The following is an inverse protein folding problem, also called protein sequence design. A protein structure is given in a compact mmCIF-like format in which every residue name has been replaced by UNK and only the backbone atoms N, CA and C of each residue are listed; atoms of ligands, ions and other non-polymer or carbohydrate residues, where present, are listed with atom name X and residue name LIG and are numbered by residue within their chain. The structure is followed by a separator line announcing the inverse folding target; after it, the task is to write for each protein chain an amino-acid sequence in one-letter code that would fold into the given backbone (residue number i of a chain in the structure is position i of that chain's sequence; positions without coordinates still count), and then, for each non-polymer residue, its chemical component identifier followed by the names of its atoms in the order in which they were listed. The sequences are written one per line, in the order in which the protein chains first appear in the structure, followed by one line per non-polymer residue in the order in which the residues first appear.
data_IF_749921202287
#
_entry.id   IF_749921202287
#
_cell.length_a   1.000
_cell.length_b   1.000
_cell.length_c   1.000
_cell.angle_alpha   90.00
_cell.angle_beta   90.00
_cell.angle_gamma   90.00
#
_symmetry.space_group_name_H-M   'P 1'
#
loop_
_entity.id
_entity.type
_entity.pdbx_description
1 polymer ?
#
# COMPACT_ATOMS: atom_id res chain seq x y z
N UNK A 1 12.98 6.40 -6.47
CA UNK A 1 13.63 5.14 -6.19
C UNK A 1 13.93 4.25 -7.46
N UNK A 2 12.74 3.58 -7.52
CA UNK A 2 12.87 2.37 -8.53
C UNK A 2 13.73 2.58 -9.93
N UNK A 3 12.74 3.57 -10.62
CA UNK A 3 13.60 4.25 -11.98
C UNK A 3 14.58 5.09 -11.71
N UNK A 4 15.34 5.14 -10.84
CA UNK A 4 16.27 6.37 -10.52
C UNK A 4 17.30 4.96 -10.40
N UNK A 5 17.24 4.01 -9.90
CA UNK A 5 18.68 2.77 -10.02
C UNK A 5 17.98 2.12 -11.18
N UNK A 6 17.23 1.83 -11.86
CA UNK A 6 16.94 1.12 -12.97
C UNK A 6 17.85 2.21 -14.23
N UNK A 7 17.34 3.21 -14.14
CA UNK A 7 18.08 4.13 -15.34
C UNK A 7 19.84 4.49 -15.06
N UNK A 8 20.28 4.47 -13.77
CA UNK A 8 21.69 3.85 -13.75
C UNK A 8 22.18 2.84 -13.93
N UNK A 9 21.01 1.42 -13.91
CA UNK A 9 21.53 -0.16 -14.36
C UNK A 9 21.97 0.20 -15.94
N UNK A 10 20.61 1.01 -16.53
CA UNK A 10 21.15 0.90 -17.89
C UNK A 10 21.94 1.82 -18.66
N UNK A 11 22.28 3.54 -17.97
CA UNK A 11 23.43 4.18 -18.22
C UNK A 11 24.76 3.41 -18.20
N UNK A 12 25.06 2.49 -17.21
CA UNK A 12 25.85 1.16 -16.50
C UNK A 12 26.41 0.06 -17.96
N UNK A 13 25.08 -0.28 -18.50
CA UNK A 13 25.31 -1.29 -19.46
C UNK A 13 25.44 -1.23 -20.66
N UNK A 14 25.15 0.07 -20.55
CA UNK A 14 25.29 1.15 -22.50
C UNK A 14 26.95 1.15 -21.92
N UNK A 15 27.70 2.02 -21.05
CA UNK A 15 28.68 2.34 -20.86
C UNK A 15 29.63 1.31 -21.09
N UNK A 16 29.24 -0.12 -20.25
CA UNK A 16 30.58 -0.90 -20.31
C UNK A 16 29.81 -1.97 -21.49
N UNK A 17 28.87 -1.75 -22.20
CA UNK A 17 28.68 -2.76 -23.45
C UNK A 17 29.79 -2.08 -24.76
N UNK A 18 29.83 -0.45 -24.26
CA UNK A 18 30.78 -0.11 -25.76
C UNK A 18 31.91 0.37 -25.24
N UNK A 19 32.02 -0.35 -24.22
CA UNK A 19 33.92 -0.63 -23.73
C UNK A 19 34.58 1.41 -23.64
N UNK A 20 33.70 2.24 -23.23
CA UNK A 20 33.80 3.92 -23.43
C UNK A 20 33.71 4.52 -25.14
N UNK A 21 34.19 3.45 -25.88
CA UNK A 21 34.25 3.87 -27.25
C UNK A 21 32.71 4.14 -27.89
N UNK A 22 32.37 5.49 -28.33
CA UNK A 22 31.13 6.12 -28.90
C UNK A 22 30.84 5.17 -30.08
N UNK A 23 30.59 4.09 -29.92
CA UNK A 23 31.00 3.37 -31.53
C UNK A 23 29.92 3.84 -32.92
N UNK A 24 28.64 4.77 -32.35
CA UNK A 24 27.95 5.48 -33.06
C UNK A 24 27.73 7.25 -32.38
N UNK A 25 28.67 7.66 -32.98
CA UNK A 25 28.78 9.16 -32.14
C UNK A 25 27.97 10.37 -32.63
N UNK A 26 27.39 9.74 -34.08
CA UNK A 26 26.35 10.74 -34.26
C UNK A 26 24.78 10.74 -34.11
N UNK A 27 24.77 9.64 -33.36
CA UNK A 27 23.43 9.01 -32.40
C UNK A 27 23.46 9.24 -31.07
N UNK A 28 24.68 8.77 -30.39
CA UNK A 28 24.79 8.76 -28.92
C UNK A 28 25.62 9.72 -28.26
N UNK A 29 24.73 9.78 -27.41
CA UNK A 29 25.39 11.02 -26.42
C UNK A 29 26.81 10.46 -25.51
N UNK A 30 27.63 10.81 -25.16
CA UNK A 30 29.05 10.57 -24.28
C UNK A 30 28.51 10.69 -23.21
N UNK A 31 28.86 9.75 -21.69
CA UNK A 31 28.50 10.22 -20.91
C UNK A 31 29.72 11.02 -19.94
N UNK A 32 29.62 11.88 -19.95
CA UNK A 32 30.44 12.96 -19.28
C UNK A 32 29.69 13.24 -17.78
N UNK A 33 30.77 13.54 -16.88
CA UNK A 33 30.15 13.78 -15.43
C UNK A 33 28.88 14.99 -15.83
N UNK A 34 29.08 15.67 -16.17
CA UNK A 34 27.64 17.07 -16.58
C UNK A 34 26.62 16.10 -17.02
N UNK A 35 26.94 15.36 -18.25
CA UNK A 35 25.71 14.56 -18.88
C UNK A 35 24.81 13.34 -17.38
N UNK A 36 26.03 12.91 -17.29
CA UNK A 36 25.56 12.06 -15.94
C UNK A 36 24.78 12.49 -15.01
N UNK A 37 25.46 13.67 -14.33
CA UNK A 37 24.30 14.51 -13.15
C UNK A 37 23.10 14.87 -13.93
N UNK A 38 22.69 15.59 -14.97
CA UNK A 38 21.44 15.98 -15.88
C UNK A 38 21.34 14.71 -15.98
N UNK A 39 21.16 13.76 -16.69
CA UNK A 39 20.60 12.29 -16.69
C UNK A 39 19.92 11.94 -15.48
N UNK A 40 20.38 12.30 -14.01
CA UNK A 40 20.29 11.46 -12.66
C UNK A 40 19.37 12.40 -12.28
N UNK A 41 19.76 13.57 -12.37
CA UNK A 41 18.86 14.68 -11.94
C UNK A 41 17.05 14.68 -12.74
N UNK A 42 17.14 14.42 -13.82
CA UNK A 42 16.15 14.38 -14.99
C UNK A 42 15.20 13.46 -15.00
N UNK A 43 16.07 12.28 -13.99
CA UNK A 43 15.08 10.71 -14.17
C UNK A 43 14.43 10.86 -12.87
N UNK A 44 15.13 11.63 -11.76
CA UNK A 44 14.57 11.84 -10.23
C UNK A 44 13.55 12.82 -10.36
N UNK A 45 13.01 13.73 -11.28
CA UNK A 45 12.00 14.53 -11.65
C UNK A 45 11.42 14.00 -11.87
N UNK A 46 11.69 13.43 -13.09
CA UNK A 46 10.02 12.50 -14.06
C UNK A 46 9.71 11.40 -13.13
N UNK A 47 10.28 10.53 -12.09
CA UNK A 47 10.07 9.75 -11.20
C UNK A 47 9.24 10.48 -10.48
N UNK A 48 9.70 11.31 -9.66
CA UNK A 48 8.69 12.52 -8.79
C UNK A 48 7.20 12.62 -9.29
N UNK A 49 7.52 13.30 -10.54
CA UNK A 49 6.16 13.52 -11.81
C UNK A 49 5.22 12.89 -11.74
N UNK A 50 5.75 11.30 -12.01
CA UNK A 50 4.94 10.30 -12.34
C UNK A 50 4.41 9.51 -10.98
N UNK A 51 5.30 9.80 -10.28
CA UNK A 51 4.44 9.25 -8.78
C UNK A 51 3.55 10.44 -8.10
N UNK A 52 3.53 11.76 -8.95
CA UNK A 52 2.19 12.52 -7.76
C UNK A 52 1.37 12.20 -9.10
N UNK A 53 1.70 11.97 -10.24
CA UNK A 53 0.05 11.54 -11.04
C UNK A 53 -0.16 10.11 -10.51
N UNK A 54 0.58 9.00 -10.44
CA UNK A 54 -0.14 7.72 -10.51
C UNK A 54 -0.61 7.80 -8.37
N UNK A 55 -0.97 8.90 -7.97
CA UNK A 55 -0.76 8.54 -6.68
C UNK A 55 -2.53 9.32 -6.55
N UNK A 56 -2.26 10.90 -7.30
CA UNK A 56 -3.58 12.17 -7.17
C UNK A 56 -4.33 11.33 -8.68
N UNK A 57 -3.86 10.66 -9.64
CA UNK A 57 -5.24 10.76 -10.82
C UNK A 57 -5.24 9.17 -11.38
N UNK A 58 -4.36 8.39 -11.67
CA UNK A 58 -4.69 7.36 -12.33
C UNK A 58 -4.60 6.01 -11.30
N UNK A 59 -4.49 6.01 -10.05
CA UNK A 59 -5.08 5.45 -9.15
C UNK A 59 -6.57 5.11 -8.79
N UNK A 60 -7.00 6.65 -8.62
CA UNK A 60 -8.31 6.56 -8.61
C UNK A 60 -9.10 6.60 -9.95
N UNK A 61 -8.97 7.12 -10.93
CA UNK A 61 -9.38 7.07 -12.24
C UNK A 61 -9.83 5.23 -12.71
N UNK A 62 -8.82 4.48 -12.35
CA UNK A 62 -8.95 3.22 -13.05
C UNK A 62 -9.01 1.70 -11.60
N UNK A 63 -9.54 2.12 -10.56
CA UNK A 63 -9.61 1.42 -9.39
C UNK A 63 -11.12 0.43 -9.47
N UNK A 64 -12.01 0.87 -10.42
CA UNK A 64 -12.90 -0.15 -10.68
C UNK A 64 -12.57 -1.27 -12.25
N UNK A 65 -11.32 -1.33 -12.94
CA UNK A 65 -11.29 -1.82 -13.70
C UNK A 65 -10.26 -3.06 -13.95
N UNK A 66 -10.40 -4.28 -14.45
CA UNK A 66 -9.92 -5.33 -14.21
C UNK A 66 -8.34 -4.85 -14.45
N UNK A 67 -7.99 -6.07 -13.91
CA UNK A 67 -6.15 -5.80 -13.89
C UNK A 67 -5.87 -5.91 -15.00
N UNK A 68 -5.82 -6.16 -16.40
CA UNK A 68 -5.22 -6.15 -17.60
C UNK A 68 -5.69 -5.08 -18.17
N UNK A 69 -7.13 -4.36 -18.20
CA UNK A 69 -7.35 -3.06 -18.92
C UNK A 69 -6.24 -1.90 -18.00
N UNK A 70 -6.35 -1.74 -16.46
CA UNK A 70 -5.86 -1.25 -15.61
C UNK A 70 -3.81 -1.17 -16.21
N UNK A 71 -3.82 -2.27 -16.31
CA UNK A 71 -2.01 -2.62 -16.63
C UNK A 71 -2.01 -1.78 -17.97
N UNK A 72 -2.52 -2.43 -19.22
CA UNK A 72 -2.44 -1.75 -20.43
C UNK A 72 -2.69 -0.04 -20.50
N UNK A 73 -3.81 0.55 -19.66
CA UNK A 73 -3.68 1.84 -20.31
C UNK A 73 -2.91 2.31 -19.21
N UNK A 74 -2.19 1.93 -18.67
CA UNK A 74 -0.95 2.75 -17.69
C UNK A 74 0.32 2.72 -18.46
N UNK A 75 0.19 0.95 -18.94
CA UNK A 75 1.36 0.92 -19.98
C UNK A 75 1.28 2.00 -21.07
N UNK A 76 0.26 2.27 -21.83
CA UNK A 76 0.43 2.98 -22.94
C UNK A 76 0.56 4.75 -22.59
N UNK A 77 -0.26 4.93 -21.62
CA UNK A 77 -0.30 6.83 -20.85
C UNK A 77 1.36 6.63 -20.87
N UNK A 78 2.17 5.61 -20.00
CA UNK A 78 3.27 6.06 -19.14
C UNK A 78 4.21 6.12 -20.70
N UNK A 79 3.75 4.86 -21.43
CA UNK A 79 5.14 5.03 -22.74
C UNK A 79 5.13 6.20 -23.77
N UNK A 80 4.07 6.57 -23.46
CA UNK A 80 3.88 8.02 -24.45
C UNK A 80 4.18 8.89 -23.59
N UNK A 81 4.03 9.15 -22.30
CA UNK A 81 5.06 10.35 -21.45
C UNK A 81 6.27 10.18 -21.70
N UNK A 82 7.02 8.93 -21.40
CA UNK A 82 8.12 9.03 -21.66
C UNK A 82 8.85 8.90 -22.72
N UNK A 83 8.12 8.71 -24.13
CA UNK A 83 8.59 8.83 -25.66
C UNK A 83 8.67 10.63 -25.71
N UNK A 84 7.81 11.64 -24.85
CA UNK A 84 7.77 12.43 -24.91
C UNK A 84 8.68 13.53 -23.73
N UNK A 85 8.98 12.96 -22.80
CA UNK A 85 10.02 13.20 -22.00
C UNK A 85 11.61 13.38 -23.29
N UNK A 86 11.40 12.02 -23.44
CA UNK A 86 12.94 11.67 -24.35
C UNK A 86 13.00 12.66 -25.47
N UNK A 87 11.76 13.24 -26.30
CA UNK A 87 11.90 14.06 -27.66
C UNK A 87 12.57 15.73 -27.10
N UNK A 88 12.29 15.84 -25.39
CA UNK A 88 12.61 16.92 -24.96
C UNK A 88 14.39 17.07 -24.20
N UNK A 89 14.34 15.75 -23.49
CA UNK A 89 15.60 15.32 -23.17
C UNK A 89 16.68 15.39 -23.56
N UNK A 90 16.89 14.25 -24.61
CA UNK A 90 17.40 14.23 -25.37
C UNK A 90 18.54 15.47 -26.07
N UNK A 91 17.27 16.26 -27.03
CA UNK A 91 18.20 17.58 -27.70
C UNK A 91 19.26 18.47 -26.77
N UNK A 92 18.56 18.41 -24.92
CA UNK A 92 19.02 19.19 -24.12
C UNK A 92 19.79 18.54 -23.47
N UNK A 93 20.57 17.38 -23.55
CA UNK A 93 21.61 16.19 -23.45
C UNK A 93 22.57 16.41 -24.07
N UNK A 94 22.36 16.65 -25.56
CA UNK A 94 23.14 16.80 -26.89
C UNK A 94 24.01 18.00 -26.67
N UNK A 95 22.91 19.36 -26.26
CA UNK A 95 23.15 20.85 -26.50
C UNK A 95 24.43 20.82 -25.21
N UNK A 96 24.41 19.95 -24.51
CA UNK A 96 25.67 19.89 -22.99
C UNK A 96 26.27 19.51 -23.37
N UNK A 97 26.39 18.44 -24.15
CA UNK A 97 27.75 17.59 -25.07
C UNK A 97 28.74 18.38 -26.01
N UNK A 98 27.34 19.25 -27.25
CA UNK A 98 28.64 19.81 -27.76
C UNK A 98 28.66 21.71 -27.53
N UNK A 99 27.99 22.01 -26.11
CA UNK A 99 28.49 23.35 -25.82
C UNK A 99 27.62 24.08 -26.42
N UNK A 100 26.47 23.84 -27.21
CA UNK A 100 25.79 24.53 -28.03
C UNK A 100 24.45 24.55 -27.22
N UNK A 101 23.50 25.63 -28.34
CA UNK A 101 22.15 25.77 -28.16
C UNK A 101 21.37 24.51 -28.58
N UNK A 102 20.28 23.99 -27.89
CA UNK A 102 19.08 22.95 -28.11
C UNK A 102 18.80 23.01 -29.51
N UNK A 103 18.83 24.38 -30.31
CA UNK A 103 18.03 24.69 -31.40
C UNK A 103 19.11 24.26 -32.33
N UNK A 104 20.45 23.93 -31.97
CA UNK A 104 21.67 24.52 -32.39
C UNK A 104 21.63 23.35 -33.79
N UNK A 105 21.89 23.70 -35.53
CA UNK A 105 21.83 22.75 -36.52
C UNK A 105 22.37 20.73 -36.28
N UNK A 106 23.78 21.03 -35.44
CA UNK A 106 24.74 20.03 -35.19
C UNK A 106 23.72 19.21 -34.12
N UNK A 107 23.29 20.07 -33.34
CA UNK A 107 21.89 19.39 -32.12
C UNK A 107 21.42 18.70 -32.52
N UNK A 108 20.27 19.37 -33.35
CA UNK A 108 19.27 18.76 -34.64
C UNK A 108 19.37 18.03 -35.05
N UNK A 109 20.54 17.93 -35.81
CA UNK A 109 21.24 16.83 -36.79
C UNK A 109 21.03 15.36 -35.57
N UNK A 110 21.86 15.75 -35.13
CA UNK A 110 22.04 14.19 -33.51
C UNK A 110 20.72 13.82 -33.26
N UNK A 111 19.83 14.65 -33.24
CA UNK A 111 18.92 14.42 -32.59
C UNK A 111 17.67 12.98 -33.67
N UNK A 112 17.92 13.78 -34.70
CA UNK A 112 17.27 12.94 -36.20
C UNK A 112 17.28 11.67 -36.37
N UNK A 113 19.09 11.98 -35.94
CA UNK A 113 19.67 10.54 -36.12
C UNK A 113 19.75 9.06 -35.17
N UNK A 114 19.66 9.93 -34.03
CA UNK A 114 19.10 9.23 -32.56
C UNK A 114 17.44 8.77 -32.65
N UNK A 115 16.60 9.47 -33.06
CA UNK A 115 15.70 8.79 -33.74
C UNK A 115 14.94 7.69 -34.78
N UNK A 116 16.16 7.68 -35.65
CA UNK A 116 16.25 7.08 -36.73
C UNK A 116 16.99 5.77 -36.22
N UNK A 117 17.69 5.75 -35.06
CA UNK A 117 18.59 4.51 -34.72
C UNK A 117 18.36 4.06 -34.20
N UNK A 118 18.80 2.58 -33.65
CA UNK A 118 18.92 1.31 -33.23
C UNK A 118 18.81 1.73 -31.83
N UNK A 119 19.42 2.68 -31.29
CA UNK A 119 19.79 2.91 -30.17
C UNK A 119 18.30 3.45 -29.29
N UNK A 120 17.63 4.62 -30.10
CA UNK A 120 16.43 5.04 -29.72
C UNK A 120 15.43 3.45 -30.04
N UNK A 121 15.25 2.98 -30.45
CA UNK A 121 14.43 1.73 -30.72
C UNK A 121 14.61 0.45 -29.42
N UNK A 122 16.06 0.38 -28.90
CA UNK A 122 16.58 -0.31 -28.25
C UNK A 122 15.71 0.39 -26.52
N UNK A 123 16.49 2.11 -26.58
CA UNK A 123 15.62 2.46 -25.78
C UNK A 123 14.38 2.35 -24.83
N UNK A 124 13.45 2.80 -26.34
CA UNK A 124 11.89 2.70 -26.42
C UNK A 124 11.66 1.09 -26.03
N UNK A 125 11.99 0.27 -26.05
CA UNK A 125 11.72 -1.41 -25.53
C UNK A 125 12.23 -1.65 -24.17
N UNK A 126 13.56 -1.00 -23.95
CA UNK A 126 13.83 -1.29 -23.03
C UNK A 126 13.21 -0.41 -21.08
N UNK A 127 12.72 0.92 -21.70
CA UNK A 127 11.70 1.57 -21.10
C UNK A 127 10.13 0.89 -21.04
N UNK A 128 9.78 0.41 -22.25
CA UNK A 128 8.35 -0.42 -22.33
C UNK A 128 8.55 -1.50 -21.24
N UNK A 129 9.78 -2.08 -21.11
CA UNK A 129 9.76 -3.40 -20.28
C UNK A 129 9.77 -2.75 -18.96
N UNK A 130 11.36 -2.17 -19.27
CA UNK A 130 10.95 -1.64 -17.08
C UNK A 130 9.61 -0.86 -16.76
N UNK A 131 8.46 -0.27 -17.88
CA UNK A 131 7.51 0.45 -17.09
C UNK A 131 6.73 -0.84 -16.72
N UNK A 132 6.04 -2.31 -17.57
CA UNK A 132 5.61 -3.31 -17.84
C UNK A 132 5.66 -3.84 -16.38
N UNK A 133 7.40 -3.81 -16.05
CA UNK A 133 7.44 -4.74 -14.66
C UNK A 133 7.34 -3.83 -13.49
N UNK A 134 7.37 -2.84 -13.40
CA UNK A 134 7.11 -1.83 -12.56
C UNK A 134 5.46 -1.88 -12.00
N UNK A 135 5.00 -1.36 -13.20
CA UNK A 135 3.30 -1.37 -13.21
C UNK A 135 2.97 -2.99 -12.74
N UNK A 136 3.46 -3.95 -13.24
CA UNK A 136 2.82 -5.58 -13.14
C UNK A 136 2.92 -5.48 -11.95
N UNK A 137 4.49 -4.96 -10.73
CA UNK A 137 4.68 -5.09 -9.79
C UNK A 137 3.80 -4.56 -8.68
N UNK A 138 3.49 -3.27 -8.91
CA UNK A 138 2.63 -3.14 -8.53
C UNK A 138 1.11 -2.86 -8.70
N UNK A 139 0.98 -3.46 -9.58
CA UNK A 139 -0.88 -4.16 -9.40
C UNK A 139 -0.89 -5.53 -8.94
N UNK A 140 0.22 -6.19 -8.83
CA UNK A 140 0.19 -7.64 -7.78
C UNK A 140 0.45 -7.20 -6.51
N UNK A 141 1.17 -6.32 -5.88
CA UNK A 141 1.08 -5.60 -4.81
C UNK A 141 -0.08 -4.95 -4.01
N UNK A 142 -0.92 -4.40 -5.13
CA UNK A 142 -2.19 -3.45 -4.91
C UNK A 142 -3.29 -4.69 -4.46
N UNK A 143 -3.16 -5.59 -5.01
CA UNK A 143 -3.91 -7.02 -4.89
C UNK A 143 -3.63 -7.69 -3.77
N UNK A 144 -2.50 -8.36 -3.71
CA UNK A 144 -1.94 -8.82 -2.25
C UNK A 144 -1.64 -8.25 -1.39
N UNK A 145 -1.60 -6.89 -1.26
CA UNK A 145 -0.70 -6.08 -0.35
C UNK A 145 0.73 -6.35 0.08
N UNK A 146 1.39 -5.40 0.27
CA UNK A 146 2.58 -4.97 -0.12
C UNK A 146 3.84 -5.46 1.06
N UNK A 147 2.83 -5.68 2.49
CA UNK A 147 3.95 -6.74 3.06
C UNK A 147 3.79 -7.97 2.79
N UNK A 148 2.68 -9.02 2.15
CA UNK A 148 2.32 -10.00 1.97
C UNK A 148 3.31 -10.14 0.57
N UNK A 149 3.30 -9.36 -0.26
CA UNK A 149 4.30 -9.74 -1.43
C UNK A 149 6.07 -9.61 -1.35
N UNK A 150 6.29 -9.01 -0.13
CA UNK A 150 7.60 -9.15 0.36
C UNK A 150 7.96 -10.38 0.88
N UNK A 151 7.08 -10.44 1.72
CA UNK A 151 7.40 -11.55 2.43
C UNK A 151 7.06 -12.80 1.31
N UNK A 152 6.37 -13.10 0.54
CA UNK A 152 6.67 -13.67 -0.57
C UNK A 152 8.58 -14.25 -1.31
N UNK A 153 8.69 -12.99 -1.63
CA UNK A 153 9.79 -12.92 -2.04
C UNK A 153 10.67 -13.29 -1.38
N UNK A 154 10.88 -12.87 0.24
CA UNK A 154 12.03 -13.12 0.84
C UNK A 154 11.93 -14.61 1.64
N UNK A 155 10.79 -15.27 1.68
CA UNK A 155 10.50 -16.57 2.14
C UNK A 155 9.99 -16.68 3.22
N UNK A 156 9.72 -15.36 4.20
CA UNK A 156 9.80 -15.19 5.55
C UNK A 156 8.56 -16.56 6.00
N UNK A 157 7.38 -16.38 5.36
CA UNK A 157 6.76 -17.43 6.19
C UNK A 157 6.50 -19.32 5.40
N UNK A 158 7.45 -19.51 4.66
CA UNK A 158 7.54 -20.83 3.87
C UNK A 158 7.41 -21.92 4.78
N UNK A 159 8.06 -21.36 6.45
CA UNK A 159 8.04 -22.44 7.40
C UNK A 159 7.43 -21.90 7.90
N UNK A 160 7.12 -22.69 9.14
CA UNK A 160 6.10 -22.07 10.69
C UNK A 160 7.17 -20.99 11.08
N UNK A 161 6.43 -20.19 11.72
CA UNK A 161 7.59 -18.95 12.92
C UNK A 161 6.48 -19.07 13.72
N UNK A 162 6.78 -18.91 14.85
CA UNK A 162 6.05 -18.11 16.41
C UNK A 162 6.79 -16.29 15.69
N UNK A 163 5.57 -15.72 16.05
CA UNK A 163 5.61 -14.09 16.27
C UNK A 163 4.55 -13.51 17.65
N UNK A 164 4.96 -12.75 18.11
CA UNK A 164 4.30 -11.65 19.24
C UNK A 164 3.48 -10.49 17.99
N UNK A 165 2.37 -10.73 18.03
CA UNK A 165 1.33 -9.88 17.11
C UNK A 165 -0.03 -9.44 17.77
N UNK A 166 -0.55 -8.54 18.17
CA UNK A 166 -1.82 -7.83 18.25
C UNK A 166 -2.49 -7.67 17.13
N UNK A 167 -4.12 -8.24 17.20
CA UNK A 167 -5.16 -8.47 16.43
C UNK A 167 -6.25 -7.14 16.76
N UNK A 168 -6.64 -6.90 15.98
CA UNK A 168 -7.74 -5.94 16.18
C UNK A 168 -9.00 -6.70 15.14
N UNK A 169 -10.58 -6.98 15.62
CA UNK A 169 -11.26 -7.31 15.24
C UNK A 169 -12.31 -6.63 14.95
N UNK A 170 -12.92 -6.24 13.67
CA UNK A 170 -13.88 -5.07 13.77
C UNK A 170 -15.24 -5.85 12.78
N UNK A 171 -15.92 -5.39 13.52
CA UNK A 171 -17.69 -5.83 12.99
C UNK A 171 -18.47 -4.79 12.49
N UNK A 172 -19.27 -5.07 11.53
CA UNK A 172 -20.01 -4.13 11.33
C UNK A 172 -21.36 -4.05 12.15
N UNK A 173 -21.78 -3.18 13.30
CA UNK A 173 -23.26 -3.07 13.58
C UNK A 173 -24.25 -3.42 12.57
N UNK A 174 -25.16 -4.43 12.97
CA UNK A 174 -26.51 -4.04 12.32
C UNK A 174 -26.22 -4.63 10.64
N UNK A 175 -25.08 -5.45 10.35
CA UNK A 175 -24.42 -5.45 8.96
C UNK A 175 -25.78 -6.53 8.27
N UNK A 176 -25.91 -7.40 8.95
CA UNK A 176 -27.55 -8.33 8.28
C UNK A 176 -29.00 -7.58 7.94
N UNK A 177 -29.43 -6.86 8.96
CA UNK A 177 -30.42 -5.93 8.87
C UNK A 177 -29.88 -4.84 7.19
N UNK A 178 -29.09 -4.09 7.84
CA UNK A 178 -28.32 -3.22 6.18
C UNK A 178 -28.24 -4.02 5.41
N UNK A 179 -27.99 -5.51 4.81
CA UNK A 179 -27.69 -5.88 3.91
C UNK A 179 -29.16 -6.40 3.35
N UNK A 180 -30.35 -6.73 3.98
CA UNK A 180 -31.56 -6.78 3.75
C UNK A 180 -32.10 -5.23 3.30
N UNK A 181 -31.66 -4.40 3.84
CA UNK A 181 -32.23 -3.18 3.40
C UNK A 181 -31.95 -2.54 2.00
N UNK A 182 -30.80 -2.84 2.00
CA UNK A 182 -29.93 -2.59 0.49
C UNK A 182 -29.78 -3.78 -0.61
N UNK A 183 -30.13 -4.53 -0.32
CA UNK A 183 -30.28 -5.98 -1.33
C UNK A 183 -28.63 -6.43 -1.45
N UNK A 184 -28.41 -7.47 -1.76
CA UNK A 184 -27.38 -7.68 -2.16
C UNK A 184 -25.71 -7.34 -2.83
N UNK A 185 -26.25 -6.18 -4.22
CA UNK A 185 -25.52 -5.96 -5.11
C UNK A 185 -25.27 -4.51 -4.62
N UNK A 186 -25.78 -3.92 -3.96
CA UNK A 186 -26.18 -2.36 -3.50
C UNK A 186 -25.02 -2.27 -1.65
N UNK A 187 -25.50 -3.51 -1.24
CA UNK A 187 -24.68 -4.04 0.04
C UNK A 187 -23.29 -4.33 -0.14
N UNK A 188 -22.49 -4.61 -1.39
CA UNK A 188 -21.23 -5.06 -1.47
C UNK A 188 -20.59 -3.80 -2.14
N UNK A 189 -21.90 -3.05 -2.51
CA UNK A 189 -20.91 -1.36 -3.03
C UNK A 189 -20.66 -0.64 -1.65
N UNK A 190 -21.70 -0.98 -0.70
CA UNK A 190 -21.51 -0.47 0.64
C UNK A 190 -20.60 -1.21 1.49
N UNK A 191 -20.23 -2.17 1.08
CA UNK A 191 -18.85 -2.64 1.75
C UNK A 191 -17.60 -2.38 1.46
N UNK A 192 -17.54 -2.38 -0.03
CA UNK A 192 -16.51 -1.80 -0.90
C UNK A 192 -16.12 -0.49 -0.45
N UNK A 193 -16.87 0.66 0.31
CA UNK A 193 -16.62 1.74 0.24
C UNK A 193 -16.42 2.02 2.01
N UNK A 194 -16.73 1.15 2.72
CA UNK A 194 -16.88 0.97 3.88
C UNK A 194 -15.09 0.48 4.24
N UNK A 195 -14.89 -0.25 3.43
CA UNK A 195 -13.60 -1.13 3.79
C UNK A 195 -12.22 0.17 2.85
N UNK A 196 -12.82 0.56 1.72
CA UNK A 196 -12.34 1.76 1.62
C UNK A 196 -11.80 3.12 2.52
N UNK A 197 -12.55 3.40 3.42
CA UNK A 197 -12.22 4.36 4.10
C UNK A 197 -11.30 4.05 5.63
N UNK A 198 -11.35 2.78 5.70
CA UNK A 198 -10.50 2.05 6.96
C UNK A 198 -9.19 1.98 6.24
N UNK A 199 -8.87 1.89 5.15
CA UNK A 199 -7.66 1.52 4.25
C UNK A 199 -6.37 2.59 4.72
N UNK A 200 -6.79 3.86 4.72
CA UNK A 200 -5.92 4.60 4.92
C UNK A 200 -5.42 4.83 6.67
N UNK A 201 -6.30 4.57 7.48
CA UNK A 201 -6.24 4.67 8.88
C UNK A 201 -5.42 3.27 9.15
N UNK A 202 -5.20 2.13 8.74
CA UNK A 202 -4.76 1.07 8.70
C UNK A 202 -3.04 1.39 8.33
N UNK A 203 -3.12 1.59 6.88
CA UNK A 203 -1.38 1.83 6.55
C UNK A 203 -0.63 2.76 7.40
N UNK A 204 -1.32 3.65 7.51
CA UNK A 204 -0.56 5.08 8.43
C UNK A 204 -0.26 4.82 9.98
N UNK A 205 -0.85 3.35 10.49
CA UNK A 205 -0.78 3.00 11.93
C UNK A 205 -0.28 2.00 11.58
N UNK A 206 0.35 1.09 10.35
CA UNK A 206 1.15 0.24 10.43
C UNK A 206 0.81 -1.24 10.14
N UNK A 207 -0.75 -0.87 10.66
CA UNK A 207 -1.27 -2.50 10.66
C UNK A 207 -1.60 -3.31 9.14
N UNK A 208 -2.18 -4.37 8.85
CA UNK A 208 -2.08 -5.50 7.75
C UNK A 208 -3.12 -5.73 7.94
N UNK A 209 -4.15 -5.46 7.20
CA UNK A 209 -5.20 -6.40 6.81
C UNK A 209 -4.82 -8.14 6.42
N UNK A 210 -5.59 -8.32 7.83
CA UNK A 210 -5.31 -10.28 7.56
C UNK A 210 -6.39 -10.83 6.93
N UNK A 211 -7.52 -10.28 7.38
CA UNK A 211 -8.45 -11.03 6.02
C UNK A 211 -10.11 -9.93 6.69
N UNK A 212 -10.70 -10.43 5.30
CA UNK A 212 -11.65 -9.63 5.35
C UNK A 212 -13.25 -10.84 5.78
N UNK A 213 -13.68 -11.03 6.91
CA UNK A 213 -14.78 -12.08 6.43
C UNK A 213 -16.22 -11.38 6.75
N UNK A 214 -17.32 -11.58 6.07
CA UNK A 214 -18.32 -10.62 5.91
C UNK A 214 -18.25 -9.72 5.63
N UNK A 215 -18.77 -8.95 6.68
CA UNK A 215 -18.78 -7.70 7.32
C UNK A 215 -17.44 -6.96 7.88
N UNK A 216 -16.83 -8.14 8.78
CA UNK A 216 -15.78 -8.07 9.33
C UNK A 216 -14.20 -7.88 8.79
N UNK A 217 -14.00 -7.02 9.38
CA UNK A 217 -11.63 -6.34 8.94
C UNK A 217 -11.35 -6.80 10.34
N UNK A 218 -10.55 -8.08 9.78
CA UNK A 218 -9.41 -8.56 10.71
C UNK A 218 -7.63 -8.05 10.59
N UNK A 219 -7.69 -7.00 11.13
CA UNK A 219 -6.62 -6.39 10.89
C UNK A 219 -5.12 -6.93 12.20
N UNK A 220 -4.22 -7.21 11.29
CA UNK A 220 -3.03 -7.65 12.61
C UNK A 220 -1.65 -6.48 12.21
N UNK A 221 -0.80 -6.41 13.56
CA UNK A 221 0.27 -5.39 13.81
C UNK A 221 1.65 -6.69 14.22
N UNK A 222 2.41 -6.30 13.60
CA UNK A 222 3.68 -6.66 14.44
C UNK A 222 3.73 -5.97 15.91
N UNK A 223 3.84 -6.89 17.09
CA UNK A 223 3.76 -5.84 18.36
C UNK A 223 4.61 -4.53 18.26
N UNK A 224 5.97 -4.44 18.09
CA UNK A 224 6.51 -3.16 18.10
C UNK A 224 5.78 -2.39 17.19
N UNK A 225 5.69 -2.51 16.07
CA UNK A 225 4.56 -1.44 15.29
C UNK A 225 3.33 -1.26 16.05
N UNK A 226 2.64 -1.88 16.47
CA UNK A 226 0.79 -1.61 17.06
C UNK A 226 1.10 -0.79 18.70
N UNK A 227 2.56 -1.29 19.23
CA UNK A 227 2.48 -0.63 20.27
C UNK A 227 3.32 0.81 20.39
N UNK A 228 3.74 1.31 19.71
CA UNK A 228 4.54 2.37 19.50
C UNK A 228 3.36 3.36 19.19
N UNK A 229 3.33 4.29 20.29
CA UNK A 229 2.42 4.93 20.35
C UNK A 229 1.44 5.37 20.29
N UNK A 230 1.28 3.91 21.03
CA UNK A 230 -0.43 3.37 20.96
C UNK A 230 -1.21 3.21 19.37
N UNK A 231 -0.33 2.74 18.34
CA UNK A 231 -0.85 2.97 17.18
C UNK A 231 -1.70 1.98 16.59
N UNK A 232 -2.13 0.52 17.49
CA UNK A 232 -3.14 0.05 17.42
C UNK A 232 -4.30 0.30 18.02
N UNK A 233 -5.00 1.87 18.41
CA UNK A 233 -5.65 2.24 19.63
C UNK A 233 -6.44 3.49 18.23
N UNK A 234 -4.62 3.88 18.10
CA UNK A 234 -4.74 5.20 17.28
C UNK A 234 -4.90 4.31 15.80
N UNK A 235 -5.25 3.54 15.61
CA UNK A 235 -6.16 3.03 14.37
C UNK A 235 -7.29 2.88 14.31
N UNK A 236 -8.01 2.28 15.23
CA UNK A 236 -9.22 2.44 15.43
C UNK A 236 -9.99 3.74 15.31
N UNK A 237 -9.61 4.36 16.45
CA UNK A 237 -9.98 5.58 15.99
C UNK A 237 -10.06 6.39 14.74
N UNK A 238 -9.14 6.54 13.99
CA UNK A 238 -8.79 6.68 12.98
C UNK A 238 -9.73 6.26 11.66
N UNK A 239 -10.14 4.83 12.30
CA UNK A 239 -11.01 4.37 11.11
C UNK A 239 -12.32 4.92 11.27
N UNK A 240 -12.94 4.96 12.52
CA UNK A 240 -14.27 5.44 13.17
C UNK A 240 -14.00 7.28 12.58
N UNK A 241 -13.09 7.59 12.69
CA UNK A 241 -12.89 9.49 12.34
C UNK A 241 -13.22 9.26 10.67
N UNK A 242 -12.82 8.70 10.25
CA UNK A 242 -13.02 8.13 8.54
C UNK A 242 -14.24 8.03 8.61
N UNK A 243 -14.78 7.25 8.87
CA UNK A 243 -16.29 6.79 8.99
C UNK A 243 -17.51 8.30 9.05
N UNK A 244 -16.56 8.97 10.04
CA UNK A 244 -17.59 9.81 10.63
C UNK A 244 -17.45 11.08 9.75
N UNK A 245 -16.08 11.32 8.58
CA UNK A 245 -16.11 12.12 7.95
C UNK A 245 -16.73 11.81 6.82
N UNK A 246 -16.97 10.90 6.60
CA UNK A 246 -17.96 10.53 5.51
C UNK A 246 -19.30 10.26 5.51
N UNK A 247 -20.09 10.49 7.01
CA UNK A 247 -21.06 10.23 7.27
C UNK A 247 -22.41 10.55 6.46
N UNK A 248 -22.05 11.43 5.86
CA UNK A 248 -23.13 12.53 4.75
C UNK A 248 -22.82 12.08 3.91
N UNK A 249 -21.82 11.49 3.20
CA UNK A 249 -21.95 10.99 1.34
C UNK A 249 -22.74 9.56 1.74
N UNK A 250 -22.40 8.62 2.75
CA UNK A 250 -22.95 7.19 3.21
C UNK A 250 -24.40 7.49 2.76
N UNK A 251 -25.31 8.40 4.00
CA UNK A 251 -26.29 8.92 3.93
C UNK A 251 -27.06 9.05 2.82
N UNK A 252 -26.48 10.22 2.05
CA UNK A 252 -26.93 10.38 0.38
C UNK A 252 -26.62 8.97 -0.14
N UNK A 253 -26.18 8.49 -0.44
CA UNK A 253 -25.60 7.46 -1.18
C UNK A 253 -26.18 6.15 -0.72
N UNK A 254 -26.68 5.76 0.71
CA UNK A 254 -26.88 4.21 1.28
C UNK A 254 -28.31 4.46 1.93
N UNK A 255 -28.52 5.63 2.34
CA UNK A 255 -29.44 5.60 3.75
C UNK A 255 -29.45 5.68 4.95
N UNK A 256 -27.56 4.89 4.98
CA UNK A 256 -27.48 4.71 6.37
C UNK A 256 -25.89 4.93 6.81
N UNK A 257 -25.38 5.38 7.38
CA UNK A 257 -24.07 5.69 8.41
C UNK A 257 -23.97 4.53 8.77
N UNK A 258 -22.55 3.62 8.70
CA UNK A 258 -22.23 2.00 9.15
C UNK A 258 -21.16 2.66 10.12
N UNK A 259 -21.73 1.81 11.30
CA UNK A 259 -21.03 2.11 12.48
C UNK A 259 -20.07 0.61 12.85
N UNK A 260 -19.06 0.48 13.72
CA UNK A 260 -18.46 -0.92 13.81
C UNK A 260 -18.34 -1.06 15.85
N UNK A 261 -17.59 -1.91 15.73
CA UNK A 261 -17.64 -2.39 17.16
C UNK A 261 -16.19 -3.10 16.63
N UNK A 262 -14.95 -3.10 17.95
CA UNK A 262 -13.70 -3.57 17.74
C UNK A 262 -13.32 -4.10 18.78
N UNK A 263 -12.57 -5.47 18.91
CA UNK A 263 -11.90 -5.60 19.98
C UNK A 263 -10.31 -6.00 19.64
N UNK A 264 -9.28 -6.04 20.60
CA UNK A 264 -7.85 -5.82 20.54
C UNK A 264 -7.50 -6.84 21.41
N UNK A 265 -6.68 -7.72 21.03
CA UNK A 265 -5.57 -8.61 22.09
C UNK A 265 -4.28 -8.84 21.26
N UNK A 266 -3.25 -9.26 22.42
CA UNK A 266 -1.82 -9.47 21.96
C UNK A 266 -1.83 -11.04 22.08
N UNK A 267 -1.00 -11.71 21.43
CA UNK A 267 -0.77 -12.96 22.05
C UNK A 267 0.77 -13.26 20.77
N UNK A 268 0.79 -14.86 21.49
CA UNK A 268 1.79 -15.66 20.39
C UNK A 268 1.30 -15.95 19.64
N UNK A 269 1.38 -16.02 17.90
CA UNK A 269 0.82 -16.82 17.31
C UNK A 269 1.48 -17.43 16.44
N UNK A 270 1.60 -18.67 15.65
CA UNK A 270 2.46 -18.99 14.73
C UNK A 270 2.17 -18.99 13.31
N UNK A 271 2.63 -18.24 12.24
CA UNK A 271 2.62 -17.72 10.98
C UNK A 271 3.27 -18.33 10.19
N UNK A 272 2.19 -19.13 8.90
CA UNK A 272 3.14 -20.06 8.37
C UNK A 272 2.29 -19.89 6.81
N UNK A 273 2.95 -20.36 5.57
CA UNK A 273 1.82 -20.73 4.52
C UNK A 273 1.64 -21.93 4.76
N UNK A 274 0.07 -22.19 4.59
CA UNK A 274 -0.92 -23.44 3.94
C UNK A 274 -1.51 -23.37 3.16
N UNK A 275 -1.76 -24.78 2.75
CA UNK A 275 -2.28 -24.76 1.36
C UNK A 275 -1.79 -25.92 0.32
N UNK A 276 -2.60 -26.59 -0.44
CA UNK A 276 -1.83 -27.27 -1.45
C UNK A 276 -2.09 -27.14 -2.81
N UNK A 277 -3.30 -26.24 -2.87
CA UNK A 277 -3.75 -25.84 -4.24
C UNK A 277 -3.57 -24.41 -3.75
N UNK A 278 -4.04 -23.38 -2.87
CA UNK A 278 -4.46 -22.27 -2.83
C UNK A 278 -3.33 -22.11 -1.29
N UNK A 279 -2.27 -21.46 -1.54
CA UNK A 279 -1.56 -21.26 -0.44
C UNK A 279 -2.15 -19.76 0.23
N UNK A 280 -1.74 -19.54 1.14
CA UNK A 280 -2.03 -18.22 1.88
C UNK A 280 -1.37 -18.42 3.16
N UNK A 281 -0.92 -17.25 4.06
CA UNK A 281 -0.30 -17.40 5.20
C UNK A 281 -1.46 -17.41 6.00
N UNK A 282 -1.42 -18.17 7.09
CA UNK A 282 -2.26 -18.50 8.09
C UNK A 282 -1.44 -18.53 9.05
N UNK A 283 -2.28 -17.59 10.64
CA UNK A 283 -1.97 -17.62 11.53
C UNK A 283 -2.41 -18.43 12.45
N UNK A 284 -1.87 -18.95 13.14
CA UNK A 284 -2.47 -20.07 14.15
C UNK A 284 -2.41 -19.87 15.61
N UNK A 285 -3.07 -19.83 16.71
CA UNK A 285 -2.94 -19.50 18.12
C UNK A 285 -4.18 -19.00 18.64
N UNK A 286 -4.24 -19.34 20.25
CA UNK A 286 -5.63 -18.51 20.94
C UNK A 286 -5.97 -17.11 20.63
N UNK A 287 -4.87 -16.44 20.47
CA UNK A 287 -5.21 -14.75 20.47
C UNK A 287 -6.41 -14.40 19.14
N UNK A 288 -6.51 -15.45 18.07
CA UNK A 288 -7.28 -14.84 17.32
C UNK A 288 -8.81 -15.75 17.50
N UNK A 289 -8.66 -16.73 18.56
CA UNK A 289 -10.26 -17.03 18.67
C UNK A 289 -10.65 -15.97 20.38
N UNK A 290 -9.66 -15.40 20.94
CA UNK A 290 -9.83 -14.45 22.27
C UNK A 290 -10.59 -13.37 21.60
N UNK A 291 -9.87 -12.98 20.68
CA UNK A 291 -9.70 -11.02 19.98
C UNK A 291 -11.58 -11.27 19.28
N UNK A 292 -11.83 -12.26 18.36
CA UNK A 292 -13.18 -12.66 18.14
C UNK A 292 -14.03 -12.52 19.61
N UNK A 293 -13.74 -13.61 20.20
CA UNK A 293 -14.46 -13.55 21.25
C UNK A 293 -15.10 -12.00 21.94
N UNK A 294 -14.05 -11.17 21.98
CA UNK A 294 -13.75 -10.42 22.95
C UNK A 294 -14.83 -9.23 22.11
N UNK A 295 -14.60 -9.63 20.48
CA UNK A 295 -15.41 -8.61 19.79
C UNK A 295 -17.10 -8.36 20.11
N UNK A 296 -16.77 -9.66 20.02
CA UNK A 296 -18.57 -9.97 20.30
C UNK A 296 -19.56 -9.92 21.33
N UNK A 297 -18.28 -9.70 22.79
CA UNK A 297 -18.79 -9.12 24.04
C UNK A 297 -19.02 -7.16 23.87
N UNK A 298 -18.19 -7.06 22.56
CA UNK A 298 -18.59 -5.21 22.49
C UNK A 298 -20.09 -5.16 22.91
N UNK A 299 -21.26 -5.79 22.10
CA UNK A 299 -22.74 -6.08 22.68
C UNK A 299 -23.07 -5.81 23.72
N UNK A 300 -22.74 -7.26 24.23
CA UNK A 300 -23.06 -6.89 26.05
C UNK A 300 -22.28 -5.93 27.09
N UNK A 301 -21.56 -5.80 26.79
CA UNK A 301 -20.83 -4.15 27.27
C UNK A 301 -21.23 -3.06 26.94
N UNK A 302 -21.24 -2.56 25.75
CA UNK A 302 -22.61 -1.48 25.74
C UNK A 302 -21.48 -0.74 24.90
N UNK A 303 -19.98 -1.41 24.77
CA UNK A 303 -18.95 -0.51 24.04
C UNK A 303 -18.65 -0.38 22.94
N UNK A 304 -17.78 0.51 22.17
CA UNK A 304 -17.40 0.61 20.72
C UNK A 304 -16.05 -0.27 20.34
N UNK A 305 -15.28 -0.38 21.67
CA UNK A 305 -13.85 -1.13 21.82
C UNK A 305 -13.65 -1.71 23.24
N UNK A 306 -13.33 -2.79 22.57
CA UNK A 306 -12.72 -3.56 23.62
C UNK A 306 -11.25 -3.70 23.88
N UNK A 307 -10.30 -4.03 24.83
CA UNK A 307 -8.90 -3.80 24.59
C UNK A 307 -8.82 -5.07 26.39
N UNK A 308 -7.81 -5.87 25.75
CA UNK A 308 -7.86 -6.80 27.04
C UNK A 308 -6.40 -6.56 28.10
N UNK A 309 -6.38 -6.92 28.98
CA UNK A 309 -5.10 -6.38 30.04
C UNK A 309 -3.76 -6.14 29.56
N UNK A 310 -3.84 -7.84 28.88
CA UNK A 310 -2.07 -8.16 28.30
C UNK A 310 -1.96 -7.46 26.90
N UNK A 311 -2.80 -6.63 26.15
CA UNK A 311 -2.27 -5.77 25.50
C UNK A 311 -2.24 -4.14 25.85
N UNK A 312 -3.02 -3.90 27.13
CA UNK A 312 -2.95 -2.79 28.12
C UNK A 312 -1.60 -2.70 28.47
N UNK A 313 -1.23 -3.41 29.24
CA UNK A 313 0.25 -3.31 29.69
C UNK A 313 1.34 -2.79 29.06
N UNK A 314 1.41 -3.37 27.27
CA UNK A 314 2.36 -3.04 26.48
C UNK A 314 2.17 -1.90 25.92
N UNK A 315 1.48 -0.78 26.64
CA UNK A 315 0.58 0.39 25.45
C UNK A 315 1.63 1.52 26.57
N UNK A 316 2.35 2.56 25.29
CA UNK A 316 2.37 3.60 26.58
C UNK A 316 1.15 4.73 26.17
N UNK A 317 0.61 4.70 27.10
CA UNK A 317 -1.12 5.65 27.31
C UNK A 317 -0.24 6.93 27.83
N UNK A 318 -0.26 7.73 27.02
CA UNK A 318 0.50 8.78 27.23
C UNK A 318 -0.63 10.40 27.57
N UNK A 319 -1.35 9.88 28.33
CA UNK A 319 -3.00 10.98 28.81
C UNK A 319 -4.02 10.99 27.66
N UNK A 320 -3.55 10.57 26.39
CA UNK A 320 -4.35 10.95 25.20
C UNK A 320 -5.41 10.38 25.22
N UNK A 321 -5.94 9.34 25.83
CA UNK A 321 -6.89 8.13 26.41
C UNK A 321 -7.50 7.85 27.38
N UNK A 322 -8.76 7.82 27.92
CA UNK A 322 -8.94 7.37 29.31
C UNK A 322 -9.08 6.21 29.34
N UNK A 323 -9.03 5.48 29.77
CA UNK A 323 -9.25 3.70 29.94
C UNK A 323 -9.82 3.50 31.41
N UNK A 324 -10.83 2.71 30.94
CA UNK A 324 -11.74 2.13 31.96
C UNK A 324 -11.96 0.90 32.08
N UNK A 325 -11.65 0.15 33.30
CA UNK A 325 -11.78 -1.40 33.51
C UNK A 325 -13.35 -2.12 33.36
N UNK A 326 -13.73 -2.68 32.77
CA UNK A 326 -14.72 -3.78 32.65
C UNK A 326 -15.47 -4.75 33.26
N UNK A 327 -14.21 -5.43 34.21
CA UNK A 327 -13.52 -6.41 34.89
C UNK A 327 -13.45 -7.57 33.91
N UNK A 328 -13.20 -8.91 34.61
CA UNK A 328 -12.53 -9.96 34.05
C UNK A 328 -13.60 -11.60 33.38
N UNK A 329 -12.99 -11.82 32.33
CA UNK A 329 -14.08 -12.21 31.73
C UNK A 329 -13.23 -13.42 31.75
N UNK A 330 -14.08 -14.83 31.89
CA UNK A 330 -13.84 -16.35 31.49
C UNK A 330 -14.33 -16.61 30.03
N UNK A 331 -13.03 -16.94 28.67
CA UNK A 331 -13.12 -17.18 27.62
C UNK A 331 -13.47 -18.83 26.81
N UNK A 332 -14.50 -19.42 26.55
CA UNK A 332 -14.23 -20.48 26.30
C UNK A 332 -13.25 -20.98 25.51
N UNK A 333 -13.08 -21.75 26.40
CA UNK A 333 -11.22 -22.72 25.78
C UNK A 333 -10.54 -22.12 26.17
N UNK A 334 -10.24 -21.05 27.02
CA UNK A 334 -8.55 -20.41 27.39
C UNK A 334 -8.99 -20.85 28.86
N UNK A 335 -7.91 -21.02 29.46
CA UNK A 335 -7.53 -21.39 31.13
C UNK A 335 -7.76 -20.01 31.90
N UNK A 336 -6.82 -19.07 31.25
CA UNK A 336 -6.66 -18.16 31.91
C UNK A 336 -8.08 -16.96 31.37
N UNK A 337 -8.66 -16.51 32.76
CA UNK A 337 -9.52 -15.76 32.26
C UNK A 337 -8.97 -14.22 31.49
N UNK A 338 -9.42 -13.15 31.00
CA UNK A 338 -8.93 -12.13 30.37
C UNK A 338 -9.97 -11.08 31.21
N UNK A 339 -8.58 -10.11 31.44
CA UNK A 339 -9.47 -8.66 31.98
C UNK A 339 -9.66 -7.65 30.63
N UNK A 340 -10.88 -7.09 30.55
CA UNK A 340 -11.24 -5.93 29.74
C UNK A 340 -11.49 -5.18 30.19
N UNK A 341 -10.82 -4.21 29.16
CA UNK A 341 -10.99 -2.97 29.20
C UNK A 341 -12.05 -1.70 28.10
N UNK A 342 -12.17 -0.48 28.22
CA UNK A 342 -12.60 -0.11 26.97
C UNK A 342 -11.52 1.12 27.07
N UNK A 343 -11.55 2.09 26.00
CA UNK A 343 -10.92 2.82 25.94
C UNK A 343 -11.53 4.05 24.85
N UNK A 344 -11.71 5.76 25.60
CA UNK A 344 -11.99 6.76 24.85
C UNK A 344 -11.09 7.95 24.47
N UNK A 345 -11.18 8.37 23.74
CA UNK A 345 -10.59 9.70 23.50
C UNK A 345 -10.69 10.36 25.38
N UNK A 346 -9.48 11.23 26.04
CA UNK A 346 -9.67 11.89 26.82
C UNK A 346 -9.94 13.27 26.40
N UNK A 347 -11.41 13.80 27.32
CA UNK A 347 -11.99 14.78 27.32
C UNK A 347 -11.30 16.16 27.10
N UNK A 348 -11.18 16.55 25.93
CA UNK A 348 -10.29 17.92 26.20
C UNK A 348 -10.53 18.81 27.19
N UNK A 349 -9.20 19.54 28.13
CA UNK A 349 -9.94 19.79 29.26
C UNK A 349 -9.51 21.57 29.01
#
# INVERSE_FOLDING_TARGET
MIWLVLGWFVLFIQETATRSENLNPDSTITLTPAVFAFASLAVALIGFLVGILEVFWLGNRFRSRSFSRKLLYKLAFYSCFMLLVILIAYPLAAALELGASPLNEAVMEKFWNFLSSVEFLSTMVAIAFSLFLSLFYSEISDNIGHGVLMNFFTGKYHQPREEYRIFLFSDMKSSTSVAESLGHARYFEFLRAYYSDFSDAIVRHSGEVYQYVGDEVIVSFTHANGVRGANCIRCFFAMQAALDKNAQWYMDTFGIVPEFKAALHVGRVTTGEIGALKKAIFFTGDVLNTTARMQALCNSYGVKVLISGELLGDLPLDGRYTVAPLGTQDLKGREKPVDLFTVSPAAEM
#
